data_IF_242402341245
#
_entry.id   IF_242402341245
#
_cell.length_a   1.000
_cell.length_b   1.000
_cell.length_c   1.000
_cell.angle_alpha   90.00
_cell.angle_beta   90.00
_cell.angle_gamma   90.00
#
_symmetry.space_group_name_H-M   'P 1'
#
loop_
_entity.id
_entity.type
_entity.pdbx_description
1 polymer ?
#
# COMPACT_ATOMS: atom_id res chain seq x y z
N UNK A 1 -32.86 -78.15 52.29
CA UNK A 1 -32.91 -79.07 50.65
C UNK A 1 -33.62 -79.16 50.01
N UNK A 2 -32.77 -79.19 48.53
CA UNK A 2 -32.86 -79.22 46.78
C UNK A 2 -33.53 -78.09 46.31
N UNK A 3 -32.69 -76.75 45.62
CA UNK A 3 -31.91 -76.71 44.18
C UNK A 3 -33.35 -76.74 42.96
N UNK A 4 -33.35 -75.17 42.34
CA UNK A 4 -32.31 -75.13 41.34
C UNK A 4 -33.55 -74.72 40.05
N UNK A 5 -33.30 -73.54 39.89
CA UNK A 5 -33.41 -72.85 38.52
C UNK A 5 -34.44 -73.58 37.19
N UNK A 6 -35.15 -72.88 36.08
CA UNK A 6 -34.39 -72.35 35.21
C UNK A 6 -35.98 -71.37 34.42
N UNK A 7 -35.53 -70.33 33.63
CA UNK A 7 -35.63 -69.67 32.30
C UNK A 7 -37.42 -70.05 32.25
N UNK A 8 -38.14 -69.13 30.77
CA UNK A 8 -37.86 -68.19 30.12
C UNK A 8 -39.38 -67.86 29.80
N UNK A 9 -39.66 -66.63 29.57
CA UNK A 9 -40.39 -66.04 27.78
C UNK A 9 -41.41 -66.44 28.07
N UNK A 10 -42.98 -65.68 27.47
CA UNK A 10 -43.21 -64.85 26.97
C UNK A 10 -44.65 -64.37 26.16
N UNK A 11 -44.83 -62.93 25.96
CA UNK A 11 -46.10 -62.69 25.34
C UNK A 11 -47.36 -63.04 25.89
N UNK A 12 -48.30 -61.29 25.49
CA UNK A 12 -48.44 -60.73 24.47
C UNK A 12 -49.87 -59.82 24.94
N UNK A 13 -49.98 -58.41 25.05
CA UNK A 13 -50.64 -57.85 24.23
C UNK A 13 -50.53 -55.98 24.67
N UNK A 14 -50.24 -55.26 23.69
CA UNK A 14 -51.25 -54.19 23.56
C UNK A 14 -50.76 -52.71 22.55
N UNK A 15 -51.38 -52.72 21.61
CA UNK A 15 -51.34 -51.63 20.70
C UNK A 15 -50.10 -50.26 20.55
N UNK A 16 -49.84 -50.64 19.74
CA UNK A 16 -48.73 -49.65 18.87
C UNK A 16 -49.47 -48.60 17.91
N UNK A 17 -49.70 -47.47 18.55
CA UNK A 17 -50.17 -46.54 17.51
C UNK A 17 -49.09 -45.97 16.23
N UNK A 18 -49.98 -45.76 15.15
CA UNK A 18 -49.42 -45.40 14.14
C UNK A 18 -48.68 -43.71 14.42
N UNK A 19 -47.48 -43.81 14.73
CA UNK A 19 -46.64 -42.43 14.09
C UNK A 19 -45.97 -42.50 12.90
N UNK A 20 -45.92 -41.89 12.24
CA UNK A 20 -45.67 -41.79 10.98
C UNK A 20 -43.98 -40.91 11.07
N UNK A 21 -43.35 -41.42 10.78
CA UNK A 21 -41.48 -40.66 10.32
C UNK A 21 -42.36 -38.93 9.52
N UNK A 22 -41.61 -38.38 11.21
CA UNK A 22 -41.73 -37.02 10.77
C UNK A 22 -40.28 -36.70 10.44
N UNK A 23 -40.45 -36.80 9.09
CA UNK A 23 -39.26 -35.62 8.11
C UNK A 23 -38.90 -34.64 9.20
N UNK A 24 -37.35 -34.73 9.86
CA UNK A 24 -36.96 -34.01 10.26
C UNK A 24 -36.22 -32.67 8.99
N UNK A 25 -36.76 -31.85 8.54
CA UNK A 25 -36.04 -31.16 7.82
C UNK A 25 -34.93 -30.18 8.88
N UNK A 26 -34.12 -30.31 8.64
CA UNK A 26 -33.03 -29.66 8.74
C UNK A 26 -33.40 -27.85 8.58
N UNK A 27 -34.06 -27.36 9.16
CA UNK A 27 -34.60 -26.11 8.62
C UNK A 27 -33.56 -25.17 8.65
N UNK A 28 -32.26 -24.65 7.88
CA UNK A 28 -31.12 -23.98 8.21
C UNK A 28 -31.82 -22.61 8.51
N UNK A 29 -31.34 -22.63 9.96
CA UNK A 29 -31.72 -21.04 10.24
C UNK A 29 -30.91 -20.09 9.83
N UNK A 30 -32.11 -19.30 8.69
CA UNK A 30 -31.59 -18.13 8.24
C UNK A 30 -32.05 -16.90 8.72
N UNK A 31 -32.28 -16.80 10.20
CA UNK A 31 -32.25 -15.46 10.73
C UNK A 31 -31.12 -14.69 10.93
N UNK A 32 -31.26 -13.91 10.95
CA UNK A 32 -30.30 -12.96 11.41
C UNK A 32 -30.16 -12.66 12.68
N UNK A 33 -28.65 -12.82 12.95
CA UNK A 33 -28.05 -12.53 14.52
C UNK A 33 -27.03 -12.15 14.73
N UNK A 34 -26.72 -12.06 16.09
CA UNK A 34 -25.32 -11.87 16.43
C UNK A 34 -24.59 -12.80 17.48
N UNK A 35 -23.02 -13.06 17.63
CA UNK A 35 -22.36 -14.35 18.12
C UNK A 35 -20.95 -13.51 18.84
N UNK A 36 -20.99 -13.54 20.43
CA UNK A 36 -20.19 -13.32 20.57
C UNK A 36 -19.32 -14.28 21.22
N UNK A 37 -18.06 -13.99 20.80
CA UNK A 37 -16.68 -15.43 20.87
C UNK A 37 -15.60 -14.59 21.94
N UNK A 38 -15.47 -15.26 22.87
CA UNK A 38 -14.35 -15.12 23.85
C UNK A 38 -13.41 -15.58 23.11
N UNK A 39 -11.98 -14.97 23.70
CA UNK A 39 -10.35 -15.19 22.53
C UNK A 39 -9.47 -15.30 23.97
N UNK A 40 -8.29 -15.98 23.67
CA UNK A 40 -7.35 -15.33 24.00
C UNK A 40 -6.73 -14.08 23.78
N UNK A 41 -5.71 -13.48 24.53
CA UNK A 41 -5.05 -12.26 24.13
C UNK A 41 -4.14 -12.22 23.14
N UNK A 42 -4.57 -11.53 22.09
CA UNK A 42 -3.39 -11.13 20.79
C UNK A 42 -3.10 -10.25 20.34
N UNK A 43 -2.15 -9.81 19.22
CA UNK A 43 -1.32 -8.65 18.98
C UNK A 43 -1.42 -8.79 17.48
N UNK A 44 -2.00 -9.88 16.63
CA UNK A 44 -1.92 -9.84 15.34
C UNK A 44 -3.15 -10.74 15.02
N UNK A 45 -3.29 -9.90 14.01
CA UNK A 45 -5.27 -10.46 12.93
C UNK A 45 -4.57 -11.04 12.08
N UNK A 46 -5.07 -12.26 11.15
CA UNK A 46 -4.67 -13.00 10.32
C UNK A 46 -6.14 -13.45 9.88
N UNK A 47 -6.54 -13.19 8.59
CA UNK A 47 -7.99 -12.61 7.58
C UNK A 47 -8.00 -14.19 6.85
N UNK A 48 -8.82 -14.57 6.55
CA UNK A 48 -8.54 -15.50 5.62
C UNK A 48 -10.34 -15.85 4.92
N UNK A 49 -10.64 -15.11 4.72
CA UNK A 49 -12.18 -15.11 3.87
C UNK A 49 -12.93 -13.86 3.37
N UNK A 50 -13.98 -13.99 3.11
CA UNK A 50 -14.97 -12.86 2.52
C UNK A 50 -15.88 -12.41 3.85
N UNK A 51 -14.92 -11.67 4.46
CA UNK A 51 -15.82 -11.15 5.75
C UNK A 51 -15.52 -9.75 5.39
N UNK A 52 -16.49 -8.90 5.57
CA UNK A 52 -16.44 -7.29 6.42
C UNK A 52 -15.76 -7.35 7.87
N UNK A 53 -14.55 -6.70 8.12
CA UNK A 53 -13.60 -7.42 9.33
C UNK A 53 -13.56 -5.70 9.31
N UNK A 54 -14.43 -5.01 10.82
CA UNK A 54 -14.12 -4.12 11.61
C UNK A 54 -13.25 -4.44 12.55
N UNK A 55 -12.14 -3.68 12.70
CA UNK A 55 -11.15 -4.06 14.11
C UNK A 55 -10.91 -2.62 14.86
N UNK A 56 -11.14 -2.42 15.84
CA UNK A 56 -11.28 -1.24 17.46
C UNK A 56 -10.23 -1.87 18.45
N UNK A 57 -9.39 -0.30 18.69
CA UNK A 57 -8.84 -0.73 19.60
C UNK A 57 -9.82 -0.74 21.47
N UNK A 58 -10.77 -1.19 20.93
CA UNK A 58 -11.57 -1.30 22.02
C UNK A 58 -10.86 -2.02 23.32
N UNK A 59 -11.16 -1.75 24.57
CA UNK A 59 -10.50 -2.61 25.70
C UNK A 59 -10.39 -4.11 25.75
N UNK A 60 -9.93 -5.13 25.77
CA UNK A 60 -10.14 -6.30 26.03
C UNK A 60 -9.80 -7.14 24.69
N UNK A 61 -10.01 -8.24 24.07
CA UNK A 61 -9.71 -8.77 23.09
C UNK A 61 -10.92 -9.65 22.72
N UNK A 62 -11.83 -9.60 21.82
CA UNK A 62 -13.22 -9.57 21.48
C UNK A 62 -13.50 -10.50 20.19
N UNK A 63 -14.65 -11.36 19.79
CA UNK A 63 -15.05 -11.26 18.96
C UNK A 63 -16.30 -11.04 18.28
N UNK A 64 -17.01 -10.23 17.92
CA UNK A 64 -18.26 -10.47 17.15
C UNK A 64 -18.64 -10.44 16.06
N UNK A 65 -19.68 -11.54 15.72
CA UNK A 65 -19.91 -11.99 14.43
C UNK A 65 -21.65 -11.60 14.52
N UNK A 66 -22.05 -11.14 13.21
CA UNK A 66 -23.06 -10.39 12.58
C UNK A 66 -23.73 -10.66 11.64
N UNK A 67 -24.55 -11.51 11.34
CA UNK A 67 -24.75 -12.30 10.13
C UNK A 67 -26.17 -13.45 9.78
N UNK A 68 -25.97 -13.99 9.09
CA UNK A 68 -27.11 -15.13 8.65
C UNK A 68 -26.36 -16.44 10.13
N UNK A 69 -27.00 -17.11 11.08
CA UNK A 69 -27.35 -17.76 12.24
C UNK A 69 -26.64 -19.47 11.45
N UNK A 70 -27.02 -19.40 10.53
CA UNK A 70 -26.13 -21.12 9.48
C UNK A 70 -24.72 -20.53 9.57
N UNK A 71 -24.10 -19.66 9.11
CA UNK A 71 -23.01 -19.42 9.35
C UNK A 71 -21.87 -18.86 9.87
N UNK A 72 -22.37 -19.10 11.18
CA UNK A 72 -21.80 -18.92 12.19
C UNK A 72 -20.57 -20.15 12.88
N UNK A 73 -20.99 -21.37 12.56
CA UNK A 73 -20.57 -22.67 12.39
C UNK A 73 -19.70 -22.61 11.70
N UNK A 74 -19.79 -22.19 10.53
CA UNK A 74 -18.22 -22.35 9.40
C UNK A 74 -17.76 -21.49 9.63
N UNK A 75 -17.53 -20.63 10.84
CA UNK A 75 -16.38 -19.60 10.57
C UNK A 75 -15.59 -19.66 12.05
N UNK A 76 -14.57 -20.17 11.62
CA UNK A 76 -13.09 -20.35 12.72
C UNK A 76 -12.57 -19.48 13.16
N UNK A 77 -12.67 -19.24 14.30
CA UNK A 77 -11.61 -17.98 15.06
C UNK A 77 -10.76 -18.51 16.03
N UNK A 78 -9.55 -18.70 16.24
CA UNK A 78 -8.78 -19.34 16.60
C UNK A 78 -7.62 -18.49 17.11
N UNK A 79 -6.79 -18.22 17.96
CA UNK A 79 -5.71 -17.55 18.65
C UNK A 79 -4.48 -18.99 18.84
N UNK A 80 -3.59 -18.93 18.18
CA UNK A 80 -2.45 -19.48 18.14
C UNK A 80 -1.13 -18.08 18.42
N UNK A 81 -0.36 -18.71 19.50
CA UNK A 81 0.42 -17.48 19.89
C UNK A 81 -0.42 -16.58 20.32
N UNK A 82 0.08 -15.61 19.58
CA UNK A 82 0.17 -14.00 19.60
C UNK A 82 -0.95 -13.90 18.27
N UNK A 83 -1.50 -14.79 17.52
CA UNK A 83 -2.30 -14.08 16.53
C UNK A 83 -3.86 -15.02 16.62
N UNK A 84 -4.59 -14.47 16.65
CA UNK A 84 -5.87 -14.26 16.24
C UNK A 84 -5.79 -14.38 14.86
N UNK A 85 -6.19 -15.97 14.24
CA UNK A 85 -6.72 -16.09 13.27
C UNK A 85 -8.53 -16.72 12.71
N UNK A 86 -8.72 -15.91 11.57
CA UNK A 86 -10.32 -15.83 11.29
C UNK A 86 -10.45 -16.43 10.32
N UNK A 87 -10.79 -17.35 10.02
CA UNK A 87 -10.81 -18.02 8.41
C UNK A 87 -12.28 -18.66 8.40
N UNK A 88 -12.36 -18.83 7.06
CA UNK A 88 -13.68 -19.92 6.30
C UNK A 88 -12.90 -21.16 5.99
N UNK A 89 -13.27 -22.45 6.49
CA UNK A 89 -12.19 -23.57 5.89
C UNK A 89 -13.38 -23.36 4.95
N UNK A 90 -12.27 -24.51 3.39
CA UNK A 90 -12.38 -24.59 2.62
C UNK A 90 -13.58 -25.58 2.96
N UNK A 91 -15.15 -25.64 3.16
CA UNK A 91 -15.76 -26.70 2.33
C UNK A 91 -15.26 -27.47 1.27
N UNK A 92 -15.27 -28.80 1.09
CA UNK A 92 -14.82 -29.56 0.18
C UNK A 92 -16.25 -29.69 -0.24
N UNK A 93 -16.97 -28.87 -1.24
CA UNK A 93 -17.59 -29.34 -2.28
C UNK A 93 -17.56 -29.33 -2.69
N UNK A 94 -17.06 -30.90 -3.05
CA UNK A 94 -16.81 -31.80 -4.53
C UNK A 94 -18.37 -31.49 -5.54
N UNK A 95 -17.90 -30.74 -6.65
CA UNK A 95 -18.97 -30.07 -7.75
C UNK A 95 -18.86 -29.15 -8.22
N UNK A 96 -17.89 -29.01 -9.24
CA UNK A 96 -17.55 -27.56 -9.91
C UNK A 96 -19.10 -27.17 -10.49
N UNK A 97 -19.31 -26.01 -9.56
CA UNK A 97 -20.77 -25.78 -10.31
C UNK A 97 -20.45 -23.97 -10.36
N UNK A 98 -20.41 -23.76 -11.60
CA UNK A 98 -20.83 -22.31 -11.72
C UNK A 98 -22.02 -21.61 -11.58
N UNK A 99 -22.72 -21.28 -11.06
CA UNK A 99 -23.78 -20.40 -11.36
C UNK A 99 -23.21 -19.00 -11.07
N UNK A 100 -23.23 -18.58 -12.16
CA UNK A 100 -23.90 -16.98 -12.55
C UNK A 100 -24.93 -16.58 -12.31
N UNK A 101 -24.38 -15.76 -10.84
CA UNK A 101 -26.16 -15.59 -10.24
C UNK A 101 -26.09 -13.93 -10.59
N UNK A 102 -26.91 -13.30 -11.87
CA UNK A 102 -26.66 -11.87 -11.91
C UNK A 102 -28.42 -11.56 -11.10
N UNK A 103 -27.64 -11.14 -10.25
CA UNK A 103 -29.50 -11.27 -9.05
C UNK A 103 -28.22 -10.01 -7.85
N UNK A 104 -29.22 -8.83 -7.33
CA UNK A 104 -28.86 -7.77 -6.40
C UNK A 104 -29.49 -8.60 -5.29
N UNK A 105 -28.95 -9.99 -4.69
CA UNK A 105 -28.93 -10.74 -3.49
C UNK A 105 -28.45 -9.21 -2.24
N UNK A 106 -29.66 -8.80 -1.83
CA UNK A 106 -29.68 -7.95 -0.61
C UNK A 106 -29.10 -8.72 0.52
N UNK A 107 -27.78 -9.01 0.31
CA UNK A 107 -27.75 -10.10 1.81
C UNK A 107 -26.99 -9.61 1.71
N UNK A 108 -27.36 -9.05 3.66
CA UNK A 108 -26.37 -7.84 4.51
C UNK A 108 -25.24 -8.92 4.69
N UNK A 109 -24.05 -8.29 4.57
CA UNK A 109 -22.84 -9.69 4.42
C UNK A 109 -22.36 -10.03 6.09
N UNK A 110 -21.46 -10.50 5.81
CA UNK A 110 -21.68 -11.36 7.09
C UNK A 110 -19.86 -10.52 7.64
N UNK A 111 -20.21 -9.30 8.79
CA UNK A 111 -19.60 -8.39 9.60
C UNK A 111 -18.89 -9.12 11.26
N UNK A 112 -17.89 -9.54 10.75
CA UNK A 112 -17.01 -9.69 11.96
C UNK A 112 -16.73 -8.76 12.76
N UNK A 113 -16.57 -7.80 13.98
CA UNK A 113 -16.29 -6.64 14.98
C UNK A 113 -14.93 -7.45 15.86
N UNK A 114 -13.77 -7.03 15.58
CA UNK A 114 -12.62 -7.39 16.18
C UNK A 114 -12.39 -6.21 17.53
N UNK A 115 -12.68 -6.43 18.43
CA UNK A 115 -11.41 -5.34 19.29
C UNK A 115 -10.45 -6.33 19.66
N UNK A 116 -9.48 -5.08 19.54
CA UNK A 116 -7.73 -5.58 19.65
C UNK A 116 -6.94 -4.19 19.96
N UNK A 117 -7.17 -3.70 21.56
CA UNK A 117 -6.03 -3.11 22.41
C UNK A 117 -4.95 -2.70 22.28
N UNK A 118 -4.22 -3.98 21.63
CA UNK A 118 -2.51 -3.75 21.66
C UNK A 118 -2.25 -4.53 20.27
N UNK A 119 -2.61 -4.36 19.11
CA UNK A 119 -2.71 -4.24 17.74
C UNK A 119 -1.34 -4.17 17.41
N UNK A 120 -0.55 -5.22 16.87
CA UNK A 120 0.96 -4.52 16.33
C UNK A 120 0.95 -5.09 14.95
N UNK A 121 0.02 -6.08 14.70
CA UNK A 121 -0.30 -6.57 13.03
C UNK A 121 -1.30 -7.31 12.49
N UNK A 122 -1.78 -6.61 11.42
CA UNK A 122 -3.00 -6.90 10.49
C UNK A 122 -3.03 -7.57 9.28
N UNK A 123 -3.06 -8.79 8.88
CA UNK A 123 -3.09 -9.05 7.76
C UNK A 123 -4.15 -9.66 6.93
N UNK A 124 -4.63 -8.95 6.06
CA UNK A 124 -5.63 -9.40 5.16
C UNK A 124 -5.33 -10.29 3.83
N UNK A 125 -5.36 -11.55 4.17
CA UNK A 125 -5.22 -12.50 2.92
C UNK A 125 -6.58 -12.89 2.51
N UNK A 126 -8.02 -12.95 2.59
CA UNK A 126 -9.23 -12.78 2.13
C UNK A 126 -9.34 -11.82 1.28
N UNK A 127 -10.81 -12.23 0.87
CA UNK A 127 -11.41 -11.30 -0.38
C UNK A 127 -12.64 -9.88 0.33
N UNK A 128 -12.40 -10.13 1.64
CA UNK A 128 -13.40 -9.53 2.20
C UNK A 128 -12.81 -8.10 2.60
N UNK A 129 -13.22 -6.65 2.58
CA UNK A 129 -12.72 -5.53 3.36
C UNK A 129 -12.78 -5.71 4.89
N UNK A 130 -11.40 -4.60 5.02
CA UNK A 130 -11.08 -4.80 6.31
C UNK A 130 -11.06 -2.91 6.26
N UNK A 131 -12.04 -2.69 8.06
CA UNK A 131 -11.99 -1.31 8.44
C UNK A 131 -11.13 -1.59 10.12
N UNK A 132 -9.94 -0.71 9.84
CA UNK A 132 -9.13 -0.61 11.12
C UNK A 132 -9.00 1.00 11.36
N UNK A 133 -10.23 0.53 12.31
CA UNK A 133 -10.98 2.30 12.98
C UNK A 133 -10.18 2.94 14.51
N UNK A 134 -9.83 3.81 14.18
CA UNK A 134 -9.35 4.81 15.52
C UNK A 134 -8.01 4.42 16.13
N UNK A 135 -7.08 3.66 15.25
CA UNK A 135 -5.98 2.90 16.20
C UNK A 135 -4.85 3.69 16.55
N UNK A 136 -4.42 3.25 17.44
CA UNK A 136 -3.62 4.49 18.66
C UNK A 136 -2.54 3.56 19.05
N UNK A 137 -0.98 3.47 18.33
CA UNK A 137 0.03 2.50 18.50
C UNK A 137 1.11 3.26 18.14
N UNK A 138 2.34 2.52 18.73
CA UNK A 138 3.64 2.87 18.38
C UNK A 138 3.75 2.14 17.15
N UNK A 139 3.64 1.36 16.85
CA UNK A 139 4.05 0.07 15.65
C UNK A 139 3.09 -0.24 15.11
N UNK A 140 2.65 -0.50 13.92
CA UNK A 140 1.74 -1.35 13.35
C UNK A 140 2.19 -2.25 11.68
N UNK A 141 1.76 -3.28 11.45
CA UNK A 141 2.22 -4.02 10.48
C UNK A 141 0.63 -3.87 10.13
N UNK A 142 1.00 -4.01 8.22
CA UNK A 142 -0.23 -3.61 7.06
C UNK A 142 0.04 -4.75 6.76
N UNK A 143 0.02 -5.87 6.16
CA UNK A 143 0.06 -6.87 4.92
C UNK A 143 -1.29 -6.98 4.18
N UNK A 144 -1.51 -6.70 3.03
CA UNK A 144 -2.33 -7.20 1.77
C UNK A 144 -2.23 -7.96 0.98
N UNK A 145 -2.53 -9.18 1.53
CA UNK A 145 -1.76 -10.39 0.20
C UNK A 145 -3.07 -10.93 -0.65
N UNK A 146 -4.75 -10.53 -0.17
CA UNK A 146 -5.68 -10.50 -0.77
C UNK A 146 -6.46 -9.84 -2.03
N UNK A 147 -7.37 -9.73 -2.19
CA UNK A 147 -8.03 -8.77 -3.27
C UNK A 147 -9.04 -8.02 -2.47
N UNK A 148 -9.32 -8.12 -1.02
CA UNK A 148 -10.35 -7.09 -0.54
C UNK A 148 -9.47 -6.14 -0.03
N UNK A 149 -10.42 -4.84 0.34
CA UNK A 149 -9.71 -3.48 0.28
C UNK A 149 -9.09 -3.35 1.76
N UNK A 150 -8.60 -2.38 2.32
CA UNK A 150 -8.23 -2.09 4.11
C UNK A 150 -8.50 -0.92 3.84
N UNK A 151 -9.21 -0.43 4.68
CA UNK A 151 -9.19 1.34 5.60
C UNK A 151 -8.83 0.90 6.98
N UNK A 152 -7.61 2.26 6.80
CA UNK A 152 -7.28 2.52 8.53
C UNK A 152 -7.39 3.79 8.27
N UNK A 153 -7.38 4.25 9.84
CA UNK A 153 -7.62 5.69 10.52
C UNK A 153 -7.44 5.44 12.11
N UNK A 154 -6.07 6.44 12.26
CA UNK A 154 -5.95 6.91 13.84
C UNK A 154 -4.42 7.47 13.53
N UNK A 155 -3.83 6.90 14.40
CA UNK A 155 -2.40 7.63 14.88
C UNK A 155 -0.96 6.56 15.05
N UNK A 156 0.00 6.54 14.33
CA UNK A 156 0.81 5.29 14.43
C UNK A 156 2.36 6.08 14.87
N UNK A 157 2.97 5.46 15.34
CA UNK A 157 4.47 6.30 15.56
C UNK A 157 5.22 5.83 14.21
N UNK A 158 5.37 4.17 14.12
CA UNK A 158 5.70 3.38 12.57
C UNK A 158 4.91 2.52 12.12
N UNK A 159 4.57 2.91 10.97
CA UNK A 159 4.03 1.73 9.97
C UNK A 159 4.32 1.64 8.70
N UNK A 160 4.38 0.03 8.75
CA UNK A 160 5.06 -0.79 7.41
C UNK A 160 4.01 -1.45 6.92
N UNK A 161 3.54 -1.22 5.74
CA UNK A 161 2.94 -1.16 5.08
C UNK A 161 3.62 -2.61 3.57
N UNK A 162 3.04 -3.65 3.55
CA UNK A 162 2.86 -4.34 2.56
C UNK A 162 2.06 -5.29 1.71
N UNK A 163 1.92 -4.03 0.64
CA UNK A 163 0.65 -4.23 -0.26
C UNK A 163 0.62 -5.60 -1.39
N UNK A 164 1.04 -6.69 -1.75
CA UNK A 164 1.13 -7.70 -2.40
C UNK A 164 -0.27 -8.43 -3.47
N UNK A 165 -1.25 -8.20 -2.57
CA UNK A 165 -2.88 -8.26 -3.05
C UNK A 165 -3.39 -7.50 -4.31
N UNK A 166 -4.51 -7.34 -4.82
CA UNK A 166 -4.79 -6.67 -5.77
C UNK A 166 -6.44 -5.71 -5.53
N UNK A 167 -6.22 -5.55 -3.88
CA UNK A 167 -7.23 -4.65 -2.50
C UNK A 167 -6.57 -3.65 -2.77
N UNK A 168 -7.08 -2.66 -2.86
CA UNK A 168 -6.51 -1.17 -2.29
C UNK A 168 -6.46 -1.00 -1.17
N UNK A 169 -5.46 0.05 -0.57
CA UNK A 169 -5.38 0.48 0.76
C UNK A 169 -5.34 1.90 1.35
N UNK A 170 -6.83 2.34 1.32
CA UNK A 170 -6.60 4.11 2.15
C UNK A 170 -6.23 3.97 3.35
N UNK A 171 -5.23 4.17 3.67
CA UNK A 171 -4.45 5.28 4.64
C UNK A 171 -4.50 6.48 5.19
N UNK A 172 -5.43 6.93 4.31
CA UNK A 172 -5.62 8.67 4.39
C UNK A 172 -5.62 9.35 5.67
N UNK A 173 -6.42 8.57 6.26
CA UNK A 173 -7.20 8.64 7.96
C UNK A 173 -6.16 8.45 9.06
N UNK A 174 -4.81 7.91 9.01
CA UNK A 174 -4.24 6.87 9.30
C UNK A 174 -2.59 7.99 9.64
N UNK A 175 -2.54 9.16 10.85
CA UNK A 175 -1.49 9.74 10.96
C UNK A 175 -0.14 9.10 11.20
N UNK A 176 1.03 9.27 10.60
CA UNK A 176 1.97 8.48 10.71
C UNK A 176 3.10 9.28 11.60
N UNK A 177 4.21 8.87 12.01
CA UNK A 177 5.72 9.18 12.43
C UNK A 177 6.49 8.68 11.14
N UNK A 178 6.88 7.51 10.79
CA UNK A 178 7.52 6.68 9.97
C UNK A 178 6.71 5.66 8.92
N UNK A 179 6.65 6.18 7.83
CA UNK A 179 6.17 5.13 6.77
C UNK A 179 6.79 4.13 5.83
N UNK A 180 6.69 3.05 6.36
CA UNK A 180 7.69 2.00 5.03
C UNK A 180 6.35 1.43 4.31
N UNK A 181 6.25 1.66 3.16
CA UNK A 181 5.46 1.14 1.64
C UNK A 181 6.57 -0.13 0.95
N UNK A 182 5.32 -1.22 0.71
CA UNK A 182 6.32 -2.04 0.15
C UNK A 182 4.95 -2.57 -1.18
N UNK A 183 5.32 -2.09 -2.33
CA UNK A 183 3.98 -2.49 -3.13
C UNK A 183 4.38 -3.81 -4.17
N UNK A 184 3.74 -4.65 -4.13
CA UNK A 184 4.16 -6.03 -4.87
C UNK A 184 3.01 -6.44 -5.92
N UNK A 185 1.65 -5.77 -5.52
CA UNK A 185 1.00 -6.21 -6.12
C UNK A 185 -0.16 -5.18 -7.46
N UNK A 186 -1.00 -5.07 -7.93
CA UNK A 186 -1.36 -4.23 -8.60
C UNK A 186 -2.93 -3.52 -7.95
N UNK A 187 -2.80 -3.70 -7.05
CA UNK A 187 -3.88 -2.92 -5.81
C UNK A 187 -3.00 -1.54 -5.75
N UNK A 188 -4.41 -0.25 -5.29
CA UNK A 188 -3.46 0.80 -5.42
C UNK A 188 -3.14 1.31 -3.63
N UNK A 189 -2.23 2.04 -3.48
CA UNK A 189 -2.54 3.11 -1.86
C UNK A 189 -2.42 3.90 -1.60
N UNK A 190 -3.18 4.73 -1.33
CA UNK A 190 -3.80 6.04 -0.87
C UNK A 190 -3.01 6.10 0.73
N UNK A 191 -2.29 7.21 0.72
CA UNK A 191 -1.87 7.69 2.38
C UNK A 191 -2.10 9.44 2.85
N UNK A 192 -1.80 9.58 3.61
CA UNK A 192 -1.26 10.99 3.85
C UNK A 192 -0.99 11.19 5.28
N UNK A 193 -0.41 12.17 5.85
CA UNK A 193 -0.04 12.65 7.40
C UNK A 193 1.32 12.10 7.70
N UNK A 194 2.36 11.65 6.91
CA UNK A 194 3.41 11.66 7.11
C UNK A 194 4.24 12.56 7.89
N UNK A 195 4.87 12.50 9.05
CA UNK A 195 5.49 13.24 10.31
C UNK A 195 7.37 13.44 10.34
N UNK A 196 7.76 12.04 9.84
CA UNK A 196 9.10 12.02 10.01
C UNK A 196 9.87 11.77 9.24
N UNK A 197 9.93 9.81 8.55
CA UNK A 197 10.75 9.31 7.23
C UNK A 197 9.81 8.49 6.57
N UNK A 198 9.68 8.45 5.13
CA UNK A 198 9.39 7.70 3.87
C UNK A 198 9.82 7.11 3.28
N UNK A 199 9.23 5.50 3.43
CA UNK A 199 10.40 4.71 2.38
C UNK A 199 9.36 4.34 1.64
N UNK A 200 9.56 4.43 0.33
CA UNK A 200 8.56 3.51 -0.74
C UNK A 200 9.65 2.76 -1.80
N UNK A 201 8.57 1.47 -2.07
CA UNK A 201 9.26 0.39 -2.62
C UNK A 201 8.14 0.06 -3.12
N UNK A 202 7.80 0.52 -5.02
CA UNK A 202 7.16 -0.26 -5.88
C UNK A 202 7.95 -0.93 -6.76
N UNK A 203 7.28 -2.68 -6.91
CA UNK A 203 7.53 -3.50 -7.76
C UNK A 203 6.08 -4.03 -8.45
N UNK A 204 5.41 -3.81 -7.85
CA UNK A 204 3.47 -3.75 -8.83
C UNK A 204 3.38 -2.50 -9.76
N UNK A 205 2.38 -2.88 -10.08
CA UNK A 205 1.63 -2.20 -11.48
C UNK A 205 0.85 -1.14 -10.68
N UNK A 206 0.38 -1.11 -9.41
CA UNK A 206 -0.67 -0.10 -9.14
C UNK A 206 0.18 0.84 -8.50
N UNK A 207 -0.54 2.25 -8.49
CA UNK A 207 -0.37 3.37 -7.83
C UNK A 207 -0.33 3.63 -6.74
N UNK A 208 0.48 4.81 -5.96
CA UNK A 208 0.94 4.88 -4.71
C UNK A 208 0.46 6.65 -4.83
N UNK A 209 -0.21 7.07 -3.85
CA UNK A 209 -0.31 8.42 -4.06
C UNK A 209 -0.29 9.08 -2.21
N UNK A 210 0.70 9.62 -1.99
CA UNK A 210 0.87 10.37 -0.18
C UNK A 210 1.06 11.35 -0.31
N UNK A 211 -0.20 11.71 0.24
CA UNK A 211 -0.64 13.80 1.00
C UNK A 211 0.30 13.86 1.75
N UNK A 212 -0.41 14.97 2.28
CA UNK A 212 0.40 15.92 3.55
C UNK A 212 2.06 15.47 4.25
N UNK A 213 2.80 15.05 3.18
CA UNK A 213 4.02 14.70 3.75
C UNK A 213 4.42 15.89 4.15
N UNK A 214 5.54 15.69 6.05
CA UNK A 214 6.25 16.81 6.47
C UNK A 214 7.27 15.97 6.97
N UNK A 215 8.36 15.38 6.01
CA UNK A 215 9.52 14.25 5.96
C UNK A 215 10.87 15.00 6.58
N UNK A 216 11.59 14.76 7.25
CA UNK A 216 13.34 14.94 6.99
C UNK A 216 13.41 13.59 5.48
N UNK A 217 13.21 13.02 5.51
CA UNK A 217 13.92 11.96 4.51
C UNK A 217 12.73 11.56 3.90
N UNK A 218 13.04 11.68 2.20
CA UNK A 218 11.98 10.19 1.36
C UNK A 218 12.83 9.63 0.33
N UNK A 219 12.24 8.37 0.65
CA UNK A 219 13.22 7.33 -0.43
C UNK A 219 12.40 6.90 -1.19
N UNK A 220 12.19 7.17 -2.45
CA UNK A 220 11.76 6.25 -3.46
C UNK A 220 11.79 5.46 -4.29
N UNK A 221 12.02 4.50 -4.20
CA UNK A 221 12.17 3.50 -5.39
C UNK A 221 11.39 2.94 -6.18
N UNK A 222 11.16 2.58 -7.80
CA UNK A 222 10.54 2.41 -8.60
C UNK A 222 10.97 1.58 -9.54
N UNK A 223 10.80 0.39 -9.41
CA UNK A 223 10.88 -0.68 -9.98
C UNK A 223 9.99 -1.60 -11.46
N UNK A 224 8.80 -0.78 -10.71
CA UNK A 224 8.07 -1.32 -11.69
C UNK A 224 7.00 -0.28 -12.56
N UNK A 225 5.79 -0.75 -13.47
CA UNK A 225 5.15 0.31 -14.05
C UNK A 225 4.23 1.12 -13.74
N UNK A 226 3.78 1.07 -12.49
CA UNK A 226 2.83 1.57 -11.64
C UNK A 226 3.69 3.36 -11.10
N UNK A 227 2.57 3.94 -11.02
CA UNK A 227 3.09 5.89 -10.40
C UNK A 227 2.87 6.01 -9.05
N UNK A 228 3.96 7.01 -9.00
CA UNK A 228 4.29 7.57 -7.74
C UNK A 228 4.05 9.11 -7.50
N UNK A 229 3.02 9.58 -6.54
CA UNK A 229 2.35 11.10 -6.42
C UNK A 229 2.95 11.46 -5.05
N UNK A 230 3.72 12.00 -4.44
CA UNK A 230 4.23 12.80 -3.24
C UNK A 230 4.11 14.03 -3.05
N UNK A 231 2.97 14.59 -2.54
CA UNK A 231 3.12 15.39 -2.22
C UNK A 231 2.93 16.50 -0.86
N UNK A 232 3.05 17.56 -0.29
CA UNK A 232 4.17 17.91 0.72
C UNK A 232 5.23 19.02 0.74
N UNK A 233 6.08 18.29 2.19
CA UNK A 233 7.98 19.01 2.20
C UNK A 233 8.37 17.91 2.38
N UNK A 234 9.62 17.72 2.33
CA UNK A 234 10.88 16.98 2.78
C UNK A 234 12.45 17.83 2.65
N UNK A 235 13.23 17.54 3.41
CA UNK A 235 14.96 18.31 3.63
C UNK A 235 15.13 17.29 2.93
N UNK A 236 15.17 16.01 2.94
CA UNK A 236 16.05 15.01 1.59
C UNK A 236 15.19 14.60 0.56
N UNK A 237 14.97 14.39 -0.65
CA UNK A 237 14.59 13.55 -0.97
C UNK A 237 15.70 12.29 -1.96
N UNK A 238 15.56 11.17 -2.12
CA UNK A 238 16.36 10.25 -2.70
C UNK A 238 15.49 9.30 -3.88
N UNK A 239 15.55 9.80 -5.02
CA UNK A 239 14.62 8.71 -6.08
C UNK A 239 15.42 7.68 -7.00
N UNK A 240 15.33 6.67 -7.25
CA UNK A 240 15.85 5.70 -8.12
C UNK A 240 14.20 5.07 -8.64
N UNK A 241 14.33 5.29 -9.93
CA UNK A 241 13.22 5.10 -11.24
C UNK A 241 14.30 3.69 -11.91
N UNK A 242 13.97 2.71 -11.76
CA UNK A 242 14.49 1.42 -13.15
C UNK A 242 13.15 0.60 -13.77
N UNK A 243 11.98 1.60 -13.64
CA UNK A 243 10.81 0.92 -14.29
C UNK A 243 10.49 1.70 -15.65
N UNK A 244 9.11 1.76 -16.34
CA UNK A 244 8.57 2.65 -16.88
C UNK A 244 7.66 3.09 -15.95
N UNK A 245 7.36 3.25 -14.35
CA UNK A 245 6.63 4.02 -14.17
C UNK A 245 6.71 5.57 -13.54
N UNK A 246 6.24 6.37 -13.01
CA UNK A 246 6.81 7.70 -13.18
C UNK A 246 6.32 8.46 -11.85
N UNK A 247 8.08 9.07 -11.27
CA UNK A 247 7.36 9.90 -10.10
C UNK A 247 7.02 11.43 -10.07
N UNK A 248 5.81 11.16 -10.03
CA UNK A 248 5.20 13.04 -9.72
C UNK A 248 5.59 13.33 -7.85
N UNK A 249 7.03 13.82 -7.91
CA UNK A 249 7.30 14.75 -6.60
C UNK A 249 7.19 16.49 -7.28
N UNK A 250 6.86 16.55 -8.54
CA UNK A 250 6.45 18.29 -8.50
C UNK A 250 5.71 18.75 -7.55
N UNK A 251 5.15 18.20 -6.46
CA UNK A 251 4.51 19.21 -5.53
C UNK A 251 4.80 18.90 -4.31
N UNK A 252 5.71 18.08 -3.86
CA UNK A 252 6.87 17.83 -3.03
C UNK A 252 8.17 19.03 -2.72
N UNK A 253 7.92 20.36 -1.85
CA UNK A 253 8.64 21.04 -1.83
C UNK A 253 9.98 20.69 -0.87
N UNK A 254 10.94 20.50 -1.44
CA UNK A 254 12.37 19.53 -0.70
C UNK A 254 13.90 20.63 -1.07
N UNK A 255 14.11 20.77 0.00
CA UNK A 255 15.88 21.33 -0.34
C UNK A 255 17.24 20.31 -0.70
N UNK A 256 16.86 19.19 -0.70
CA UNK A 256 18.31 18.28 -1.47
C UNK A 256 17.64 17.53 -1.89
N UNK A 257 18.13 17.33 -3.36
CA UNK A 257 17.60 16.18 -4.26
C UNK A 257 18.52 15.37 -4.57
N UNK A 258 18.48 13.94 -5.05
CA UNK A 258 19.24 12.91 -5.60
C UNK A 258 18.03 12.40 -6.26
N UNK A 259 18.15 11.91 -8.03
CA UNK A 259 17.48 11.93 -8.59
C UNK A 259 18.51 10.54 -9.64
N UNK A 260 18.33 9.08 -9.44
CA UNK A 260 18.36 8.43 -10.62
C UNK A 260 17.76 7.65 -11.46
N UNK A 261 17.50 7.83 -12.88
CA UNK A 261 16.78 6.88 -14.06
C UNK A 261 17.06 6.22 -15.08
N UNK A 262 16.60 5.00 -14.66
CA UNK A 262 17.35 3.94 -15.47
C UNK A 262 16.17 3.62 -16.30
N UNK A 263 15.59 4.00 -17.14
CA UNK A 263 14.64 3.23 -17.95
C UNK A 263 14.22 4.01 -18.99
N UNK A 264 12.86 3.55 -19.40
CA UNK A 264 11.74 4.80 -20.19
C UNK A 264 10.84 5.85 -19.07
N UNK A 265 11.09 5.72 -17.63
CA UNK A 265 10.08 6.27 -17.16
C UNK A 265 10.53 8.03 -16.63
N UNK A 266 9.43 8.47 -15.63
CA UNK A 266 9.79 9.90 -15.94
C UNK A 266 9.87 10.35 -14.42
N UNK A 267 10.50 11.42 -14.17
CA UNK A 267 10.02 11.72 -12.57
C UNK A 267 10.77 13.78 -12.74
N UNK A 268 9.74 14.02 -12.03
CA UNK A 268 9.38 15.11 -11.32
C UNK A 268 10.14 15.55 -10.08
N UNK A 269 10.52 16.58 -9.79
CA UNK A 269 11.36 16.97 -8.68
C UNK A 269 10.94 18.65 -8.23
N UNK A 270 10.33 19.44 -7.11
CA UNK A 270 10.21 20.49 -7.14
C UNK A 270 10.97 20.58 -5.68
N UNK A 271 11.16 22.45 -5.33
CA UNK A 271 11.37 22.59 -4.07
C UNK A 271 12.34 23.77 -4.14
N UNK A 272 13.11 24.32 -3.00
CA UNK A 272 13.92 25.16 -2.65
C UNK A 272 15.03 24.19 -2.70
N UNK A 273 15.39 23.94 -3.81
CA UNK A 273 16.74 22.83 -4.02
C UNK A 273 17.98 23.42 -3.47
N UNK A 274 18.58 23.69 -2.56
CA UNK A 274 20.02 24.25 -2.73
C UNK A 274 21.34 23.34 -2.69
N UNK A 275 21.07 21.87 -3.29
CA UNK A 275 21.77 20.55 -3.75
C UNK A 275 21.10 19.35 -4.46
N UNK A 276 21.63 19.34 -5.91
CA UNK A 276 21.07 18.59 -6.65
C UNK A 276 21.96 17.37 -7.04
N UNK A 277 21.43 16.38 -7.54
CA UNK A 277 22.40 15.42 -8.25
C UNK A 277 21.60 14.48 -8.96
N UNK A 278 21.89 14.49 -10.63
CA UNK A 278 20.66 13.70 -10.97
C UNK A 278 21.84 12.99 -12.12
N UNK A 279 21.08 11.87 -12.04
CA UNK A 279 21.55 10.61 -13.30
C UNK A 279 20.25 10.46 -14.19
N UNK A 280 20.30 10.15 -15.29
CA UNK A 280 19.46 9.72 -16.32
C UNK A 280 20.27 8.69 -17.31
N UNK A 281 19.92 7.34 -17.00
CA UNK A 281 20.45 6.64 -17.83
C UNK A 281 19.32 6.00 -19.03
N UNK A 282 19.58 6.16 -19.95
CA UNK A 282 17.87 5.56 -21.07
C UNK A 282 17.42 6.66 -21.66
N UNK A 283 16.08 6.29 -21.40
CA UNK A 283 15.30 7.09 -22.45
C UNK A 283 14.06 8.10 -21.81
N UNK A 284 14.11 7.79 -20.39
CA UNK A 284 13.26 8.47 -19.47
C UNK A 284 13.82 9.85 -19.44
N UNK A 285 12.67 10.92 -18.72
CA UNK A 285 13.17 12.44 -18.71
C UNK A 285 12.98 12.36 -17.40
N UNK A 286 14.05 13.39 -17.01
CA UNK A 286 13.99 14.27 -15.33
C UNK A 286 13.61 15.43 -15.51
N UNK A 287 12.65 15.90 -14.79
CA UNK A 287 12.32 17.59 -14.65
C UNK A 287 12.56 18.14 -13.06
N UNK A 288 13.16 19.22 -13.01
CA UNK A 288 13.61 19.67 -12.09
C UNK A 288 13.57 21.35 -11.86
N UNK A 289 12.21 21.20 -10.99
CA UNK A 289 11.87 22.92 -10.36
C UNK A 289 12.56 23.45 -9.14
N UNK A 290 12.37 24.53 -9.21
CA UNK A 290 13.08 25.58 -7.79
C UNK A 290 14.48 25.00 -7.75
N UNK A 291 15.33 25.30 -8.62
CA UNK A 291 16.74 25.36 -7.84
C UNK A 291 17.27 26.14 -7.06
N UNK A 292 17.93 26.58 -6.51
CA UNK A 292 18.52 27.67 -5.49
C UNK A 292 19.88 26.98 -4.66
N UNK A 293 20.55 26.47 -5.79
CA UNK A 293 21.53 25.43 -5.88
C UNK A 293 23.01 25.92 -5.55
N UNK A 294 24.09 25.88 -5.08
CA UNK A 294 25.49 26.26 -4.95
C UNK A 294 26.46 25.48 -6.12
N UNK A 295 25.68 24.22 -5.82
CA UNK A 295 26.38 23.30 -6.90
C UNK A 295 25.06 22.63 -7.62
N UNK A 296 24.53 21.87 -9.14
CA UNK A 296 23.95 21.31 -9.30
C UNK A 296 25.21 20.40 -10.53
N UNK A 297 24.96 19.06 -10.30
CA UNK A 297 25.35 17.97 -10.74
C UNK A 297 24.44 17.33 -11.80
N UNK A 298 24.44 17.16 -13.09
CA UNK A 298 23.62 16.53 -14.19
C UNK A 298 24.42 15.56 -14.85
N UNK A 299 24.09 14.34 -15.00
CA UNK A 299 23.88 12.98 -16.31
C UNK A 299 23.56 12.80 -16.85
N UNK A 300 23.52 12.47 -18.15
CA UNK A 300 23.06 12.04 -19.24
C UNK A 300 23.20 11.51 -19.67
N UNK A 301 22.68 9.89 -19.76
CA UNK A 301 23.19 9.12 -20.80
C UNK A 301 22.57 8.35 -21.68
N UNK A 302 22.29 8.19 -22.67
CA UNK A 302 21.45 7.74 -23.78
C UNK A 302 20.47 8.74 -24.25
N UNK A 303 19.11 8.87 -25.13
CA UNK A 303 18.12 9.34 -25.64
C UNK A 303 17.35 10.04 -24.88
N UNK A 304 17.07 9.86 -23.55
CA UNK A 304 16.56 10.81 -22.52
C UNK A 304 16.53 12.42 -22.22
N UNK A 305 16.07 12.82 -21.65
CA UNK A 305 15.98 14.53 -21.67
C UNK A 305 16.30 15.19 -20.08
N UNK A 306 16.28 16.07 -20.14
CA UNK A 306 16.63 16.76 -18.44
C UNK A 306 16.30 17.90 -18.68
N UNK A 307 15.44 18.15 -18.28
CA UNK A 307 14.91 19.74 -17.84
C UNK A 307 15.37 20.52 -16.27
N UNK A 308 15.70 21.22 -16.24
CA UNK A 308 16.13 21.85 -15.15
C UNK A 308 15.96 23.45 -14.75
N UNK A 309 15.53 23.71 -14.08
CA UNK A 309 15.15 25.46 -13.72
C UNK A 309 15.28 25.99 -12.68
N UNK A 310 15.50 26.88 -12.43
CA UNK A 310 15.73 28.07 -10.90
C UNK A 310 16.84 29.21 -11.17
N UNK A 311 18.25 28.94 -9.96
CA UNK A 311 19.28 29.73 -10.07
C UNK A 311 19.93 28.40 -9.77
N UNK A 312 21.78 28.67 -10.06
CA UNK A 312 22.67 28.00 -9.47
C UNK A 312 24.34 28.54 -9.59
N UNK A 313 25.05 28.34 -8.77
CA UNK A 313 25.89 29.09 -8.65
C UNK A 313 27.01 28.25 -9.81
N UNK A 314 27.12 26.83 -9.58
CA UNK A 314 27.96 26.14 -10.43
C UNK A 314 26.61 25.16 -11.16
N UNK A 315 26.99 24.76 -12.34
CA UNK A 315 26.34 23.69 -13.28
C UNK A 315 27.43 22.73 -13.65
N UNK A 316 27.44 21.54 -13.42
CA UNK A 316 28.17 20.63 -13.75
C UNK A 316 27.16 19.38 -14.76
N UNK A 317 27.69 19.90 -15.86
CA UNK A 317 26.57 19.06 -16.69
C UNK A 317 27.47 17.88 -17.90
N UNK A 318 27.23 16.40 -17.89
CA UNK A 318 27.83 15.65 -18.95
C UNK A 318 26.84 15.09 -19.63
N UNK A 319 26.54 14.98 -20.90
CA UNK A 319 25.79 14.61 -21.88
C UNK A 319 25.82 13.55 -22.97
N UNK A 320 26.15 12.31 -22.53
CA UNK A 320 26.27 11.30 -23.94
C UNK A 320 25.13 10.76 -24.51
N UNK A 321 25.47 11.30 -25.83
CA UNK A 321 24.18 10.22 -26.83
C UNK A 321 23.77 11.16 -27.39
N UNK A 322 21.67 10.83 -27.80
CA UNK A 322 21.74 11.61 -28.40
C UNK A 322 20.19 12.63 -27.86
N UNK A 323 20.38 12.27 -26.13
CA UNK A 323 18.97 13.32 -25.12
C UNK A 323 19.65 14.38 -25.62
N UNK A 324 18.99 15.52 -24.86
CA UNK A 324 19.20 16.88 -24.29
C UNK A 324 19.08 17.34 -22.84
N UNK A 325 20.04 17.87 -22.66
CA UNK A 325 20.08 18.88 -21.53
C UNK A 325 18.61 20.53 -21.71
N UNK A 326 17.62 20.62 -20.96
CA UNK A 326 17.42 22.31 -21.61
C UNK A 326 17.34 22.44 -19.66
N UNK A 327 18.35 23.36 -19.99
CA UNK A 327 18.72 24.74 -18.78
C UNK A 327 18.32 26.05 -18.82
N UNK A 328 17.68 26.38 -20.18
CA UNK A 328 17.19 27.45 -20.36
C UNK A 328 16.54 28.52 -19.40
N UNK A 329 15.91 27.65 -18.56
CA UNK A 329 14.91 28.39 -17.05
C UNK A 329 16.25 28.14 -15.95
N UNK A 330 17.40 27.62 -16.04
CA UNK A 330 18.00 27.60 -14.80
C UNK A 330 19.14 29.09 -14.82
N UNK A 331 19.58 30.27 -14.46
CA UNK A 331 20.38 30.94 -14.64
C UNK A 331 21.27 30.38 -13.49
N UNK A 332 22.23 30.41 -14.24
CA UNK A 332 23.91 29.28 -13.92
C UNK A 332 24.99 30.01 -13.91
N UNK A 333 25.80 30.84 -12.59
CA UNK A 333 27.01 31.38 -12.92
C UNK A 333 28.08 31.08 -13.41
N UNK A 334 28.48 29.91 -13.34
CA UNK A 334 29.56 28.87 -14.01
C UNK A 334 29.03 27.64 -14.19
N UNK A 335 29.49 27.23 -15.53
CA UNK A 335 28.94 26.53 -16.28
C UNK A 335 30.63 25.39 -16.33
N UNK A 336 30.32 23.88 -16.42
CA UNK A 336 31.41 23.29 -16.99
C UNK A 336 30.86 21.95 -17.34
N UNK A 337 30.13 21.95 -18.76
CA UNK A 337 29.36 21.33 -19.69
C UNK A 337 30.03 20.79 -21.02
N UNK A 338 29.84 19.41 -20.93
CA UNK A 338 30.62 18.50 -21.90
C UNK A 338 29.52 17.56 -22.26
N UNK A 339 29.42 17.74 -23.83
CA UNK A 339 28.54 17.08 -24.66
C UNK A 339 29.38 15.91 -25.71
N UNK A 340 28.96 14.70 -25.63
CA UNK A 340 29.44 13.47 -26.58
C UNK A 340 28.66 12.84 -26.64
N UNK A 341 28.30 13.18 -28.58
CA UNK A 341 27.08 12.52 -29.34
C UNK A 341 26.31 13.49 -29.77
N UNK A 342 25.09 13.10 -30.74
CA UNK A 342 24.55 14.30 -31.50
C UNK A 342 23.59 15.19 -30.32
N UNK A 343 23.27 15.02 -29.34
CA UNK A 343 22.32 15.50 -28.48
C UNK A 343 22.89 17.12 -28.18
N UNK A 344 22.18 17.78 -27.47
CA UNK A 344 22.67 19.08 -27.23
C UNK A 344 22.63 19.38 -25.42
N UNK A 345 23.21 20.25 -25.40
CA UNK A 345 22.98 21.24 -23.90
C UNK A 345 22.75 22.56 -24.51
N UNK A 346 21.45 23.37 -23.73
CA UNK A 346 21.57 24.81 -23.55
C UNK A 346 21.32 25.34 -22.21
N UNK A 347 22.16 26.16 -21.65
CA UNK A 347 21.90 26.54 -20.77
C UNK A 347 21.80 28.11 -20.56
N UNK A 348 20.93 28.98 -19.80
CA UNK A 348 21.04 30.23 -19.16
C UNK A 348 22.49 30.69 -17.86
N UNK A 349 23.27 31.26 -18.87
CA UNK A 349 24.74 32.10 -18.41
C UNK A 349 24.08 33.14 -17.67
N UNK A 350 24.43 33.50 -16.63
CA UNK A 350 24.65 34.36 -15.78
C UNK A 350 25.61 35.47 -16.06
N UNK A 351 25.06 36.72 -16.45
CA UNK A 351 26.46 37.71 -17.07
C UNK A 351 27.34 38.68 -15.93
N UNK A 352 28.22 38.08 -15.92
CA UNK A 352 29.09 38.36 -14.79
C UNK A 352 29.42 39.73 -13.92
N UNK A 353 28.89 40.66 -15.27
CA UNK A 353 28.15 41.91 -14.46
C UNK A 353 26.83 42.61 -13.82
N UNK A 354 26.22 41.54 -14.17
CA UNK A 354 24.77 41.67 -13.73
C UNK A 354 24.08 40.41 -13.81
N UNK A 355 23.75 39.75 -12.76
CA UNK A 355 23.23 38.25 -12.66
C UNK A 355 21.60 38.33 -13.09
N UNK A 356 21.33 39.24 -12.95
CA UNK A 356 19.54 39.30 -13.47
C UNK A 356 19.76 39.25 -14.83
N UNK A 357 20.31 39.59 -15.85
CA UNK A 357 20.73 39.31 -17.04
C UNK A 357 21.43 37.46 -17.27
N UNK A 358 20.66 37.21 -18.82
CA UNK A 358 21.13 35.55 -18.68
C UNK A 358 21.59 36.06 -20.34
N UNK A 359 22.16 34.81 -20.98
CA UNK A 359 21.98 34.52 -22.02
C UNK A 359 22.35 32.77 -22.89
N UNK A 360 22.09 32.72 -23.18
CA UNK A 360 21.69 31.44 -23.53
C UNK A 360 22.85 31.03 -24.43
N UNK A 361 23.42 30.17 -24.02
CA UNK A 361 24.16 29.06 -24.44
C UNK A 361 24.35 27.86 -25.07
N UNK A 362 24.92 27.31 -26.20
CA UNK A 362 24.26 26.05 -26.71
C UNK A 362 25.66 25.00 -26.77
N UNK A 363 25.99 24.27 -26.10
CA UNK A 363 26.97 23.12 -26.03
C UNK A 363 26.40 21.79 -26.91
N UNK A 364 27.36 21.41 -27.71
CA UNK A 364 27.04 20.87 -29.00
C UNK A 364 28.48 19.48 -29.09
N UNK A 365 28.74 18.61 -29.66
CA UNK A 365 29.91 18.15 -29.89
C UNK A 365 30.99 19.10 -30.90
#
# INVERSE_FOLDING_TARGET
MKTLRHAALASTLLLTAVTGPALAADKQDNSYGTETRTVTAFSSINLIGPFHVIVTPDAGNGIELSGLRRQFAEIETTVNGDTLTVRQPRQQRNGWHFNFSFGKDNQREMTIRISAANLKSLRNAGSGDVELQRFQGQQLTLISDGPGDIQASGKVGGLSVTANGSGDLDLRALQTGNLNVQMNGPGDVEASGVTQDLNVVVNGSGDLDIGDIHANRVSAALHGPGDVALRGSAREIRAEVHGSGDLDACTLSTESASAVLRGPGEACLAGHIKKLDAEVHGSGDLTVRGLEAQGVRARLTGPGNMMLSGTTTTLSAQVSGSGDLDARQLSARQTDVSVNGPGNAVVAVADKQDASRTHLVTYQR
#
